data_IF_055945082240
#
_entry.id   IF_055945082240
#
_cell.length_a   1.000
_cell.length_b   1.000
_cell.length_c   1.000
_cell.angle_alpha   90.00
_cell.angle_beta   90.00
_cell.angle_gamma   90.00
#
_symmetry.space_group_name_H-M   'P 1'
#
loop_
_entity.id
_entity.type
_entity.pdbx_description
1 polymer ?
#
# COMPACT_ATOMS: atom_id res chain seq x y z
N UNK A 1 12.35 1.38 -14.14
CA UNK A 1 12.00 -0.47 -14.22
C UNK A 1 11.11 -0.36 -15.72
N UNK A 2 10.61 0.81 -16.45
CA UNK A 2 9.86 0.69 -17.76
C UNK A 2 9.84 -0.60 -18.79
N UNK A 3 10.75 -1.39 -18.56
CA UNK A 3 11.13 -2.49 -19.64
C UNK A 3 10.43 -3.35 -19.21
N UNK A 4 10.37 -3.56 -17.63
CA UNK A 4 9.28 -4.92 -17.15
C UNK A 4 8.35 -4.79 -17.19
N UNK A 5 7.39 -6.38 -17.36
CA UNK A 5 5.56 -6.37 -17.21
C UNK A 5 5.81 -7.11 -16.62
N UNK A 6 4.18 -6.85 -15.51
CA UNK A 6 3.67 -7.98 -14.87
C UNK A 6 2.59 -8.81 -15.94
N UNK A 7 1.84 -9.66 -15.66
CA UNK A 7 0.71 -10.65 -16.20
C UNK A 7 0.11 -9.55 -17.10
N UNK A 8 -0.73 -8.11 -16.67
CA UNK A 8 -1.20 -7.33 -17.36
C UNK A 8 -0.88 -7.03 -18.21
N UNK A 9 0.79 -6.70 -18.33
CA UNK A 9 1.75 -5.78 -19.25
C UNK A 9 1.69 -4.79 -18.58
N UNK A 10 1.64 -4.04 -17.15
CA UNK A 10 1.77 -2.97 -16.29
C UNK A 10 3.23 -3.16 -15.48
N UNK A 11 4.01 -1.91 -15.53
CA UNK A 11 5.70 -1.75 -15.07
C UNK A 11 5.44 -2.18 -13.59
N UNK A 12 7.01 -2.19 -13.67
CA UNK A 12 7.13 -1.81 -11.38
C UNK A 12 6.23 -0.95 -10.84
N UNK A 13 4.86 -1.21 -9.77
CA UNK A 13 4.41 0.06 -9.53
C UNK A 13 5.00 -0.09 -8.08
N UNK A 14 4.53 1.41 -7.12
CA UNK A 14 4.96 1.18 -6.05
C UNK A 14 4.56 1.92 -5.21
N UNK A 15 4.28 1.81 -3.91
CA UNK A 15 3.50 2.96 -2.95
C UNK A 15 4.49 3.91 -2.52
N UNK A 16 4.28 5.20 -1.91
CA UNK A 16 5.34 5.90 -1.52
C UNK A 16 4.62 6.28 -0.47
N UNK A 17 5.00 5.47 0.89
CA UNK A 17 4.30 5.82 2.03
C UNK A 17 5.37 7.55 2.51
N UNK A 18 4.19 8.79 2.45
CA UNK A 18 5.66 10.01 2.67
C UNK A 18 5.36 10.49 3.76
N UNK A 19 6.57 10.72 5.05
CA UNK A 19 6.36 10.99 6.17
C UNK A 19 5.69 12.47 5.94
N UNK A 20 4.54 13.03 6.67
CA UNK A 20 3.76 13.97 6.70
C UNK A 20 4.69 15.09 8.12
N UNK A 21 5.47 14.34 8.40
CA UNK A 21 6.38 15.03 9.17
C UNK A 21 7.69 15.39 8.98
N UNK A 22 7.77 15.21 7.73
CA UNK A 22 8.98 15.76 7.18
C UNK A 22 8.64 16.15 5.32
N UNK A 23 7.35 16.79 5.83
CA UNK A 23 7.18 17.13 4.32
C UNK A 23 7.92 18.32 3.60
N UNK A 24 8.44 17.49 2.55
CA UNK A 24 9.52 18.92 1.82
C UNK A 24 8.39 18.72 0.44
N UNK A 25 7.74 19.80 -0.31
CA UNK A 25 7.62 20.13 -1.80
C UNK A 25 7.93 19.61 -2.94
N UNK A 26 9.03 20.12 -3.18
CA UNK A 26 10.01 19.39 -3.85
C UNK A 26 10.22 18.10 -4.51
N UNK A 27 10.35 17.46 -3.51
CA UNK A 27 10.51 15.75 -2.79
C UNK A 27 8.74 15.09 -3.79
N UNK A 28 8.00 15.72 -2.84
CA UNK A 28 6.41 15.25 -3.56
C UNK A 28 6.31 15.70 -4.63
N UNK A 29 6.31 16.51 -5.34
CA UNK A 29 6.23 17.20 -6.94
C UNK A 29 7.25 16.04 -7.59
N UNK A 30 8.54 15.49 -7.35
CA UNK A 30 9.20 14.68 -7.83
C UNK A 30 8.41 13.26 -8.01
N UNK A 31 7.76 12.31 -6.90
CA UNK A 31 6.76 11.43 -6.71
C UNK A 31 5.79 11.75 -7.56
N UNK A 32 5.00 12.99 -7.44
CA UNK A 32 3.83 13.25 -8.49
C UNK A 32 3.86 13.11 -10.13
N UNK A 33 5.17 13.31 -10.38
CA UNK A 33 5.47 12.99 -11.69
C UNK A 33 5.80 11.99 -11.99
N UNK A 34 6.77 10.33 -11.16
CA UNK A 34 6.43 9.20 -11.24
C UNK A 34 5.13 8.72 -11.38
N UNK A 35 4.37 9.22 -10.39
CA UNK A 35 3.27 8.72 -10.24
C UNK A 35 2.20 8.95 -11.70
N UNK A 36 1.96 10.26 -12.03
CA UNK A 36 1.37 10.42 -13.34
C UNK A 36 1.96 9.63 -15.01
N UNK A 37 3.71 9.19 -14.39
CA UNK A 37 3.61 8.25 -15.23
C UNK A 37 3.55 7.04 -15.37
N UNK A 38 2.63 6.61 -13.98
CA UNK A 38 2.20 5.27 -13.62
C UNK A 38 3.12 4.24 -13.28
N UNK A 39 3.95 4.67 -12.47
CA UNK A 39 5.15 4.25 -11.89
C UNK A 39 5.00 3.85 -10.04
N UNK A 40 3.69 4.79 -9.66
CA UNK A 40 2.68 4.33 -7.91
C UNK A 40 1.82 5.18 -8.02
N UNK A 41 1.80 5.51 -6.74
CA UNK A 41 0.77 6.71 -5.85
C UNK A 41 1.61 6.99 -4.86
N UNK A 42 1.22 7.87 -4.10
CA UNK A 42 2.00 8.53 -2.73
C UNK A 42 0.72 8.32 -1.63
N UNK A 43 1.05 7.82 -0.45
CA UNK A 43 0.08 7.62 0.74
C UNK A 43 0.51 7.82 1.88
N UNK A 44 0.00 7.78 2.77
CA UNK A 44 0.35 8.74 4.24
C UNK A 44 1.55 7.90 4.90
N UNK A 45 2.52 8.34 5.66
CA UNK A 45 3.34 7.85 6.57
C UNK A 45 3.24 8.83 7.78
N UNK A 46 3.33 8.61 8.91
CA UNK A 46 3.34 9.47 10.10
C UNK A 46 4.22 9.11 11.22
N UNK A 47 5.25 9.81 11.37
CA UNK A 47 5.99 9.61 12.94
C UNK A 47 5.32 10.69 14.13
N UNK A 48 4.36 9.93 15.06
CA UNK A 48 4.10 10.73 16.47
C UNK A 48 4.37 10.48 17.70
N UNK A 49 4.69 10.95 18.69
CA UNK A 49 4.71 10.70 20.12
C UNK A 49 4.11 11.45 20.91
N UNK A 50 3.78 10.75 22.22
CA UNK A 50 2.31 11.68 22.89
C UNK A 50 1.75 12.45 22.26
N UNK A 51 0.91 12.05 21.24
CA UNK A 51 -0.20 12.49 20.28
C UNK A 51 -1.48 12.91 20.72
N UNK A 52 -2.54 13.45 20.86
CA UNK A 52 -3.84 13.31 20.83
C UNK A 52 -4.44 13.14 19.82
N UNK A 53 -5.95 12.38 19.69
CA UNK A 53 -7.10 12.03 18.50
C UNK A 53 -7.07 13.25 17.83
N UNK A 54 -7.20 14.52 18.64
CA UNK A 54 -7.57 15.82 17.78
C UNK A 54 -6.32 16.31 16.96
N UNK A 55 -5.26 16.09 17.68
CA UNK A 55 -4.11 16.53 16.52
C UNK A 55 -3.84 15.86 15.51
N UNK A 56 -4.43 14.28 15.98
CA UNK A 56 -3.66 13.16 14.83
C UNK A 56 -4.92 13.56 13.57
N UNK A 57 -5.95 13.66 14.45
CA UNK A 57 -7.17 14.05 13.05
C UNK A 57 -7.03 15.35 12.24
N UNK A 58 -6.37 16.60 13.19
CA UNK A 58 -6.23 18.03 12.39
C UNK A 58 -5.07 17.67 11.30
N UNK A 59 -4.41 17.06 11.56
CA UNK A 59 -2.48 16.69 10.88
C UNK A 59 -3.01 16.03 9.43
N UNK A 60 -4.02 14.66 9.67
CA UNK A 60 -4.30 13.63 8.78
C UNK A 60 -5.28 14.24 7.73
N UNK A 61 -6.54 15.19 8.30
CA UNK A 61 -6.93 16.05 7.22
C UNK A 61 -6.35 17.27 6.48
N UNK A 62 -5.48 17.84 7.21
CA UNK A 62 -4.87 19.27 6.61
C UNK A 62 -3.67 18.82 5.16
N UNK A 63 -2.70 17.20 5.58
CA UNK A 63 -1.80 16.78 4.92
C UNK A 63 -2.55 16.15 3.76
N UNK A 64 -3.92 15.91 3.70
CA UNK A 64 -4.53 15.17 3.05
C UNK A 64 -4.97 16.28 1.97
N UNK A 65 -5.16 17.08 2.34
CA UNK A 65 -5.53 18.51 1.28
C UNK A 65 -4.79 19.01 0.79
N UNK A 66 -3.74 18.83 1.52
CA UNK A 66 -2.14 19.60 0.17
C UNK A 66 -2.23 18.59 -0.53
N UNK A 67 -1.92 17.53 -0.34
CA UNK A 67 -1.83 16.28 -1.16
C UNK A 67 -2.47 16.92 -2.72
N UNK A 68 -3.65 16.83 -2.55
CA UNK A 68 -4.87 17.10 -3.55
C UNK A 68 -4.57 18.17 -4.06
N UNK A 69 -4.47 19.25 -3.51
CA UNK A 69 -4.66 20.44 -3.80
C UNK A 69 -2.90 21.57 -4.79
N UNK A 70 -2.32 20.60 -3.98
CA UNK A 70 -0.78 21.47 -4.16
C UNK A 70 -0.85 20.92 -5.19
N UNK A 71 -0.32 18.85 -5.34
CA UNK A 71 0.12 17.84 -6.13
C UNK A 71 -0.60 17.44 -7.18
N UNK A 72 -1.75 17.54 -6.63
CA UNK A 72 -2.79 16.72 -7.54
C UNK A 72 -2.66 15.20 -7.53
N UNK A 73 -1.96 14.36 -6.17
CA UNK A 73 -2.35 13.59 -5.56
C UNK A 73 -3.40 13.06 -4.29
N UNK A 74 -3.80 11.53 -4.51
CA UNK A 74 -4.53 11.07 -3.67
C UNK A 74 -5.99 10.65 -4.27
N UNK A 75 -5.95 9.61 -3.45
CA UNK A 75 -7.24 8.57 -4.24
C UNK A 75 -8.27 9.11 -3.67
N UNK A 76 -9.62 9.20 -4.57
CA UNK A 76 -11.13 8.82 -4.21
C UNK A 76 -12.04 8.29 -4.00
N UNK A 77 -12.69 7.94 -3.07
CA UNK A 77 -13.58 6.95 -3.41
C UNK A 77 -14.99 7.43 -4.52
N UNK A 78 -15.39 6.01 -5.41
CA UNK A 78 -15.76 6.57 -6.30
C UNK A 78 -17.08 6.25 -6.06
N UNK A 79 -17.83 6.19 -4.54
CA UNK A 79 -19.15 6.36 -4.49
C UNK A 79 -19.43 8.29 -4.33
N UNK A 80 -18.90 8.43 -3.18
CA UNK A 80 -18.76 9.55 -2.85
C UNK A 80 -17.93 10.97 -3.30
N UNK A 81 -16.44 9.88 -3.75
CA UNK A 81 -16.04 11.32 -4.33
C UNK A 81 -15.38 11.90 -2.93
N UNK A 82 -14.95 11.23 -1.60
CA UNK A 82 -14.25 11.90 -0.48
C UNK A 82 -12.67 11.59 -0.69
N UNK A 83 -11.82 12.40 -0.92
CA UNK A 83 -10.42 12.01 -0.60
C UNK A 83 -10.16 10.98 0.32
N UNK A 84 -9.55 9.53 -0.32
CA UNK A 84 -8.79 8.45 0.65
C UNK A 84 -7.48 8.46 0.85
N UNK A 85 -6.97 7.99 2.05
CA UNK A 85 -5.41 7.66 1.80
C UNK A 85 -5.56 6.02 2.49
N UNK A 86 -3.98 5.42 1.94
CA UNK A 86 -3.29 4.23 2.92
C UNK A 86 -2.65 4.39 4.46
N UNK A 87 -2.30 3.97 5.47
CA UNK A 87 -1.96 4.38 6.68
C UNK A 87 -0.91 3.76 6.64
N UNK A 88 0.59 4.31 6.54
CA UNK A 88 1.87 3.46 7.58
C UNK A 88 2.06 3.97 8.75
N UNK A 89 2.58 3.70 9.80
CA UNK A 89 2.77 4.23 11.12
C UNK A 89 4.19 4.11 10.97
N UNK A 90 4.84 5.22 11.16
CA UNK A 90 6.54 5.53 10.85
C UNK A 90 7.30 4.49 11.84
N UNK A 91 6.55 4.56 13.90
CA UNK A 91 7.37 4.28 14.46
C UNK A 91 7.12 2.22 14.24
N UNK A 92 5.71 1.73 13.83
CA UNK A 92 4.89 0.74 13.78
C UNK A 92 4.29 0.66 14.69
N UNK A 93 3.92 1.60 16.07
CA UNK A 93 3.24 1.72 17.02
C UNK A 93 1.34 2.37 17.14
N UNK A 94 0.82 1.59 15.62
CA UNK A 94 -0.12 1.86 15.59
C UNK A 94 -0.90 1.24 16.69
N UNK A 95 -1.58 2.23 16.95
CA UNK A 95 -3.30 2.19 18.17
C UNK A 95 -2.14 2.04 19.54
N UNK A 96 -1.49 3.04 19.59
CA UNK A 96 -0.75 2.89 20.68
C UNK A 96 -0.10 1.93 21.17
N UNK A 97 0.66 0.76 20.62
CA UNK A 97 1.20 -0.41 20.42
C UNK A 97 2.21 -0.50 21.43
N UNK A 98 3.20 0.65 21.57
CA UNK A 98 4.01 0.20 22.04
C UNK A 98 4.45 -0.12 23.72
N UNK A 99 4.52 -1.05 24.54
CA UNK A 99 4.37 -1.55 25.74
C UNK A 99 4.93 -0.43 26.61
N UNK A 100 5.65 0.43 26.31
CA UNK A 100 6.19 2.20 26.83
C UNK A 100 5.29 3.30 26.82
N UNK A 101 4.37 3.14 26.14
CA UNK A 101 3.33 3.91 26.08
C UNK A 101 3.78 5.35 24.59
N UNK A 102 5.08 4.80 24.55
CA UNK A 102 5.76 6.07 23.57
C UNK A 102 5.44 5.78 21.92
N UNK A 103 5.97 6.55 21.06
CA UNK A 103 5.75 6.85 19.62
C UNK A 103 4.21 6.30 18.85
N UNK A 104 3.07 7.29 19.98
CA UNK A 104 2.18 7.46 18.87
C UNK A 104 0.79 8.11 20.02
N UNK A 105 0.36 7.59 21.41
CA UNK A 105 -0.27 8.45 22.28
C UNK A 105 -1.51 8.28 22.42
N UNK A 106 -1.85 8.03 21.09
CA UNK A 106 -3.52 7.40 20.94
C UNK A 106 -4.07 6.29 20.72
N UNK A 107 -5.18 6.04 21.87
CA UNK A 107 -6.09 4.59 21.90
C UNK A 107 -6.64 4.37 20.77
N UNK A 108 -7.53 5.65 20.37
CA UNK A 108 -8.50 5.14 19.07
C UNK A 108 -7.97 6.44 17.80
N UNK A 109 -6.64 5.08 17.85
CA UNK A 109 -5.88 5.90 16.59
C UNK A 109 -6.95 4.84 14.77
N UNK A 110 -6.93 4.28 15.38
CA UNK A 110 -8.01 3.41 13.86
C UNK A 110 -9.00 4.26 14.12
N UNK A 111 -9.93 4.54 14.40
CA UNK A 111 -10.83 5.05 14.88
C UNK A 111 -10.57 6.55 14.11
N UNK A 112 -9.64 7.37 14.20
CA UNK A 112 -9.56 8.44 13.44
C UNK A 112 -8.78 8.50 12.50
N UNK A 113 -8.01 7.32 12.26
CA UNK A 113 -7.71 7.08 10.81
C UNK A 113 -8.92 6.81 9.74
N UNK A 114 -10.03 5.97 10.10
CA UNK A 114 -10.93 5.65 9.74
C UNK A 114 -11.97 6.83 9.20
N UNK A 115 -12.03 7.63 9.89
CA UNK A 115 -13.40 8.66 10.08
C UNK A 115 -12.66 10.19 9.30
N UNK A 116 -11.24 9.88 9.36
CA UNK A 116 -10.57 10.63 8.22
C UNK A 116 -10.32 10.50 6.90
N UNK A 117 -10.85 8.90 6.79
CA UNK A 117 -10.71 8.78 5.19
C UNK A 117 -9.28 7.59 4.74
N UNK A 118 -8.91 7.25 6.47
CA UNK A 118 -7.78 5.88 6.00
C UNK A 118 -8.97 4.55 5.33
N UNK A 119 -8.56 4.31 4.38
CA UNK A 119 -9.26 2.84 3.70
C UNK A 119 -8.54 1.63 4.42
N UNK A 120 -7.72 1.39 4.12
CA UNK A 120 -6.39 0.80 5.14
C UNK A 120 -5.13 1.18 5.75
N UNK A 121 -4.45 0.24 6.63
CA UNK A 121 -3.15 0.26 7.28
C UNK A 121 -2.44 -0.91 6.44
N UNK A 122 -1.46 -0.15 6.18
CA UNK A 122 -0.44 -1.42 5.84
C UNK A 122 1.07 -1.24 6.74
N UNK A 123 0.95 -0.84 8.04
CA UNK A 123 2.26 -0.76 8.99
C UNK A 123 2.67 -2.24 9.11
N UNK A 124 1.93 -3.42 9.65
CA UNK A 124 2.83 -5.12 9.72
C UNK A 124 2.96 -5.68 8.83
N UNK A 125 4.01 -6.43 8.58
CA UNK A 125 4.52 -6.92 10.21
C UNK A 125 5.70 -5.85 10.56
N UNK A 126 5.60 -5.55 11.62
CA UNK A 126 6.49 -4.80 12.82
C UNK A 126 8.03 -5.54 13.10
N UNK A 127 7.51 -7.05 13.32
CA UNK A 127 8.69 -7.93 13.92
C UNK A 127 10.36 -7.09 13.27
N UNK A 128 11.30 -7.74 14.54
CA UNK A 128 11.27 -7.78 15.42
C UNK A 128 10.78 -6.93 16.74
N UNK A 129 9.92 -5.56 16.12
CA UNK A 129 9.51 -4.63 17.20
C UNK A 129 8.40 -5.45 17.91
N UNK A 130 8.54 -4.71 19.42
CA UNK A 130 7.34 -5.57 20.44
C UNK A 130 6.18 -5.22 20.11
N UNK A 131 5.81 -4.18 18.91
CA UNK A 131 4.45 -3.24 18.52
C UNK A 131 4.20 -4.44 17.31
N UNK A 132 4.99 -5.97 17.20
CA UNK A 132 4.27 -6.95 16.19
C UNK A 132 3.05 -7.71 16.86
N UNK A 133 1.77 -7.74 16.25
CA UNK A 133 0.59 -8.15 16.87
C UNK A 133 0.60 -9.60 16.77
N UNK A 134 -0.16 -10.77 17.44
CA UNK A 134 -0.88 -11.70 17.11
C UNK A 134 -1.17 -12.30 15.75
N UNK A 135 -1.84 -11.41 15.66
CA UNK A 135 -2.53 -11.73 14.15
C UNK A 135 -1.96 -11.69 13.00
N UNK A 136 -1.11 -12.54 12.77
CA UNK A 136 0.25 -12.47 11.47
C UNK A 136 -0.54 -13.05 9.99
N UNK A 137 -0.19 -12.73 8.84
CA UNK A 137 -0.09 -12.84 7.50
C UNK A 137 -1.53 -13.08 7.00
N UNK A 138 -2.57 -11.65 7.83
CA UNK A 138 -4.40 -11.70 7.29
C UNK A 138 -4.26 -10.24 6.21
N UNK A 139 -5.79 -10.49 6.04
CA UNK A 139 -6.41 -8.82 5.36
C UNK A 139 -7.49 -9.54 6.58
N UNK A 140 -7.85 -8.53 6.97
CA UNK A 140 -9.36 -7.94 8.04
C UNK A 140 -9.00 -6.95 9.02
N UNK A 141 -10.61 -6.96 9.14
CA UNK A 141 -11.12 -5.78 9.65
C UNK A 141 -10.84 -5.62 11.43
N UNK A 142 -10.10 -4.10 11.90
CA UNK A 142 -10.41 -4.24 13.18
C UNK A 142 -11.45 -2.98 14.00
N UNK A 143 -12.15 -3.50 14.71
CA UNK A 143 -12.52 -2.40 15.69
C UNK A 143 -11.89 -1.82 16.59
N UNK A 144 -12.18 -0.79 16.56
CA UNK A 144 -11.06 -0.28 17.57
C UNK A 144 -11.91 0.00 19.02
N UNK A 145 -11.02 -0.15 20.10
CA UNK A 145 -11.36 -0.06 21.80
C UNK A 145 -10.88 1.38 22.36
N UNK A 146 -11.59 2.21 22.41
CA UNK A 146 -10.95 3.89 22.16
C UNK A 146 -10.26 4.12 23.84
N UNK A 147 -10.90 3.24 24.95
CA UNK A 147 -10.04 2.81 25.99
C UNK A 147 -8.92 2.68 26.56
N UNK A 148 -8.45 1.04 25.67
CA UNK A 148 -7.22 0.51 25.20
C UNK A 148 -6.61 0.56 23.91
N UNK A 149 -4.77 -0.01 24.00
CA UNK A 149 -4.49 0.49 22.74
C UNK A 149 -4.56 -1.11 22.44
N UNK A 150 -3.70 -1.31 20.90
CA UNK A 150 -3.44 -2.29 20.41
C UNK A 150 -5.25 -3.55 20.00
N UNK A 151 -5.83 -2.59 19.81
CA UNK A 151 -7.42 -2.60 19.17
C UNK A 151 -7.05 -3.60 17.94
N UNK A 152 -5.79 -3.29 17.28
CA UNK A 152 -5.66 -4.09 15.53
C UNK A 152 -4.74 -5.72 16.03
N UNK A 153 -4.59 -6.00 17.04
CA UNK A 153 -4.20 -7.37 17.56
C UNK A 153 -4.55 -8.58 17.58
N UNK A 154 -6.36 -8.33 16.71
CA UNK A 154 -7.30 -9.30 16.56
C UNK A 154 -8.27 -8.71 15.92
N UNK A 155 -9.21 -9.18 14.74
CA UNK A 155 -10.23 -8.63 14.01
C UNK A 155 -10.80 -9.67 12.93
N UNK A 156 -11.28 -9.54 12.42
CA UNK A 156 -12.85 -10.60 11.32
C UNK A 156 -12.07 -10.52 10.10
N UNK A 157 -11.76 -11.86 9.64
CA UNK A 157 -10.88 -11.89 8.31
C UNK A 157 -11.84 -11.12 7.18
N UNK A 158 -11.38 -10.55 6.48
CA UNK A 158 -11.70 -10.11 4.97
C UNK A 158 -12.77 -11.20 4.31
N UNK A 159 -13.98 -11.46 4.00
CA UNK A 159 -14.55 -12.50 2.99
C UNK A 159 -15.08 -13.79 3.49
N UNK A 160 -15.07 -13.58 5.49
CA UNK A 160 -15.84 -14.69 6.26
C UNK A 160 -16.93 -14.45 6.55
N UNK A 161 -17.09 -12.93 6.57
CA UNK A 161 -18.52 -12.42 7.02
C UNK A 161 -19.00 -10.98 6.57
N UNK A 162 -19.77 -9.99 6.87
CA UNK A 162 -20.21 -8.64 6.91
C UNK A 162 -18.36 -7.92 7.63
N UNK A 163 -18.42 -7.27 6.72
CA UNK A 163 -17.33 -6.18 7.69
C UNK A 163 -18.59 -5.53 8.29
N UNK A 164 -17.30 -5.02 9.86
CA UNK A 164 -17.89 -4.64 11.18
C UNK A 164 -18.01 -3.05 10.35
N UNK A 165 -19.11 -2.24 10.82
CA UNK A 165 -19.48 -0.93 10.54
C UNK A 165 -18.27 0.00 11.18
N UNK A 166 -17.96 -0.23 12.02
CA UNK A 166 -16.77 0.67 12.63
C UNK A 166 -15.31 0.14 12.72
N UNK A 167 -14.93 -0.62 11.57
CA UNK A 167 -13.78 -1.03 11.58
C UNK A 167 -13.02 -0.41 10.30
N UNK A 168 -11.70 -0.27 10.68
CA UNK A 168 -10.71 -0.62 9.36
C UNK A 168 -10.12 -1.99 9.06
N UNK A 169 -9.59 -1.84 7.63
CA UNK A 169 -8.54 -2.71 6.85
C UNK A 169 -7.56 -2.85 7.51
N UNK A 170 -6.89 -3.83 7.44
CA UNK A 170 -5.41 -3.57 7.96
C UNK A 170 -4.83 -5.11 6.92
N UNK A 171 -3.78 -4.60 6.01
CA UNK A 171 -3.44 -5.30 5.29
C UNK A 171 -1.82 -5.82 5.38
N UNK A 172 -1.78 -7.27 5.83
CA UNK A 172 -0.37 -7.27 6.52
C UNK A 172 0.51 -8.25 5.47
N UNK A 173 1.81 -7.94 5.77
CA UNK A 173 2.92 -8.52 4.42
C UNK A 173 3.27 -9.98 5.37
N UNK A 174 3.96 -11.04 4.47
CA UNK A 174 4.88 -11.98 4.75
C UNK A 174 5.13 -12.02 5.77
N UNK A 175 4.73 -12.95 7.26
CA UNK A 175 5.68 -13.04 8.52
C UNK A 175 6.26 -14.42 8.64
N UNK A 176 7.14 -14.99 7.92
CA UNK A 176 7.08 -16.58 7.95
C UNK A 176 8.48 -16.75 8.56
N UNK A 177 8.67 -18.22 9.14
CA UNK A 177 9.87 -18.83 9.01
C UNK A 177 10.72 -19.14 8.18
N UNK A 178 11.49 -19.22 7.75
CA UNK A 178 12.54 -19.51 6.57
C UNK A 178 13.62 -20.40 6.78
N UNK A 179 13.96 -21.86 6.89
CA UNK A 179 14.42 -22.84 7.19
C UNK A 179 15.50 -22.80 6.24
N UNK A 180 15.28 -22.72 4.76
CA UNK A 180 16.46 -22.45 4.08
C UNK A 180 17.35 -21.77 4.16
N UNK A 181 17.26 -20.73 5.05
CA UNK A 181 18.39 -19.61 5.67
C UNK A 181 18.35 -19.70 7.18
N UNK A 182 19.27 -20.70 7.63
CA UNK A 182 19.57 -21.16 8.69
C UNK A 182 20.99 -19.91 9.61
N UNK A 183 20.38 -19.79 11.01
CA UNK A 183 21.64 -19.10 11.77
C UNK A 183 22.49 -19.91 12.20
N UNK A 184 23.60 -20.58 12.01
CA UNK A 184 24.58 -21.54 12.95
C UNK A 184 23.75 -22.57 12.11
N UNK A 185 23.04 -22.83 11.19
CA UNK A 185 22.60 -24.13 10.45
C UNK A 185 20.86 -24.93 11.06
N UNK A 186 21.20 -24.09 12.22
CA UNK A 186 20.14 -24.73 12.99
C UNK A 186 18.84 -23.73 13.09
N UNK A 187 19.31 -22.24 13.51
CA UNK A 187 17.81 -21.52 13.80
C UNK A 187 17.46 -21.03 12.57
N UNK A 188 15.77 -21.15 12.16
CA UNK A 188 15.49 -20.90 10.84
C UNK A 188 15.46 -18.77 11.08
N UNK A 189 15.83 -18.45 10.06
CA UNK A 189 15.50 -16.61 10.07
C UNK A 189 14.02 -16.94 9.60
N UNK A 190 14.15 -15.48 10.09
CA UNK A 190 12.61 -14.86 10.05
C UNK A 190 12.69 -13.71 8.72
N UNK A 191 11.69 -14.62 7.70
CA UNK A 191 11.11 -13.48 6.76
C UNK A 191 10.25 -12.47 6.69
N UNK A 192 9.95 -11.61 6.74
CA UNK A 192 9.15 -9.96 7.01
C UNK A 192 8.98 -9.44 5.92
N UNK A 193 9.89 -9.60 4.84
CA UNK A 193 8.82 -8.64 3.31
C UNK A 193 9.72 -7.50 3.28
N UNK A 194 10.67 -7.38 4.29
CA UNK A 194 12.03 -6.23 4.13
C UNK A 194 12.65 -6.50 3.43
N UNK A 195 13.11 -5.32 2.14
CA UNK A 195 13.77 -5.15 1.09
C UNK A 195 14.62 -3.85 1.30
N UNK A 196 16.49 -4.42 1.63
CA UNK A 196 17.36 -3.79 2.58
C UNK A 196 18.38 -4.43 2.09
N UNK A 197 19.71 -3.56 2.14
CA UNK A 197 21.06 -3.99 2.06
C UNK A 197 21.41 -5.74 2.07
N UNK A 198 20.87 -5.92 2.93
CA UNK A 198 21.21 -7.59 3.83
C UNK A 198 20.56 -8.35 3.70
N UNK A 199 19.21 -7.94 2.94
CA UNK A 199 17.99 -8.89 2.12
C UNK A 199 17.28 -8.46 1.05
N UNK A 200 18.30 -8.53 0.15
CA UNK A 200 17.90 -7.72 -1.51
C UNK A 200 16.38 -8.82 -1.73
N UNK A 201 15.61 -8.24 -2.78
CA UNK A 201 14.76 -9.19 -3.71
C UNK A 201 15.12 -10.20 -4.50
N UNK A 202 14.50 -10.81 -4.07
CA UNK A 202 14.98 -12.36 -4.68
C UNK A 202 14.47 -13.40 -5.09
N UNK A 203 14.33 -14.00 -6.27
CA UNK A 203 13.11 -15.03 -6.65
C UNK A 203 12.70 -16.11 -5.91
N UNK A 204 14.26 -16.18 -5.18
CA UNK A 204 14.22 -17.65 -3.96
C UNK A 204 13.34 -16.91 -2.87
N UNK A 205 13.07 -15.88 -2.41
CA UNK A 205 12.53 -15.65 -1.44
C UNK A 205 10.69 -15.58 -1.56
N UNK A 206 10.76 -15.77 -2.67
CA UNK A 206 8.99 -15.95 -3.86
C UNK A 206 8.37 -16.87 -2.78
N UNK A 207 8.73 -18.41 -2.70
CA UNK A 207 8.07 -19.17 -1.92
C UNK A 207 7.99 -19.04 -0.33
N UNK A 208 8.62 -18.47 -0.06
CA UNK A 208 8.64 -18.04 1.25
C UNK A 208 7.85 -17.32 1.87
N UNK A 209 7.18 -16.09 1.26
CA UNK A 209 6.24 -14.96 0.66
C UNK A 209 4.73 -15.48 0.09
N UNK A 210 4.89 -17.00 -0.61
CA UNK A 210 3.48 -17.26 -1.25
C UNK A 210 2.92 -18.02 0.07
N UNK A 211 4.19 -18.78 0.92
CA UNK A 211 3.57 -19.64 2.16
C UNK A 211 2.85 -18.76 3.23
N UNK A 212 3.30 -17.46 3.40
CA UNK A 212 2.35 -16.68 4.15
C UNK A 212 1.07 -16.71 3.72
N UNK A 213 0.34 -17.57 2.74
CA UNK A 213 -0.57 -17.70 2.63
C UNK A 213 -1.55 -16.02 2.74
N UNK A 214 -1.45 -14.81 2.48
CA UNK A 214 -1.97 -13.97 2.89
C UNK A 214 -3.34 -13.81 1.49
N UNK A 215 -4.43 -14.44 1.82
CA UNK A 215 -5.34 -14.56 1.07
C UNK A 215 -6.58 -13.97 1.23
N UNK A 216 -7.60 -13.67 0.37
CA UNK A 216 -8.98 -13.81 1.01
C UNK A 216 -9.89 -14.82 0.30
N UNK A 217 -10.64 -15.12 1.03
CA UNK A 217 -11.55 -16.56 0.64
C UNK A 217 -12.35 -16.51 -0.48
N UNK A 218 -12.72 -15.85 -1.01
CA UNK A 218 -13.61 -15.30 -2.44
C UNK A 218 -12.89 -15.23 -3.45
N UNK A 219 -11.19 -15.11 -3.19
CA UNK A 219 -10.44 -15.65 -3.95
C UNK A 219 -9.18 -16.21 -3.68
N UNK A 220 -8.88 -17.21 -3.50
CA UNK A 220 -8.11 -18.11 -3.01
C UNK A 220 -6.96 -18.33 -3.89
N UNK A 221 -6.92 -17.98 -5.30
CA UNK A 221 -5.81 -17.75 -6.31
C UNK A 221 -5.51 -16.86 -6.30
N UNK A 222 -6.05 -15.65 -5.47
CA UNK A 222 -5.14 -14.58 -5.15
C UNK A 222 -4.26 -14.88 -3.91
N UNK A 223 -2.65 -14.24 -3.93
CA UNK A 223 -1.62 -14.07 -3.18
C UNK A 223 -1.39 -12.60 -2.78
N UNK A 224 -1.43 -12.09 -1.83
CA UNK A 224 -1.24 -10.89 -1.34
C UNK A 224 0.35 -10.53 -1.05
N UNK A 225 0.99 -10.08 -1.43
CA UNK A 225 2.48 -9.80 -1.52
C UNK A 225 2.87 -8.90 -1.33
N UNK A 226 2.89 -7.96 0.11
CA UNK A 226 3.16 -6.44 0.50
C UNK A 226 4.87 -6.45 1.00
N UNK A 227 6.00 -6.30 0.50
CA UNK A 227 7.01 -5.70 0.19
C UNK A 227 7.12 -4.81 1.07
N UNK A 228 8.18 -4.05 1.56
CA UNK A 228 8.41 -2.59 2.28
C UNK A 228 10.44 -2.71 2.16
N UNK A 229 10.65 -1.26 2.11
CA UNK A 229 11.78 -0.87 2.99
C UNK A 229 11.44 -0.26 3.94
N UNK A 230 12.83 0.25 4.26
CA UNK A 230 13.15 1.96 4.86
C UNK A 230 13.72 2.62 4.52
N UNK A 231 12.72 3.69 3.44
CA UNK A 231 13.43 4.85 2.61
C UNK A 231 14.25 4.10 1.93
N UNK A 232 15.32 5.10 1.81
CA UNK A 232 16.64 4.51 0.83
C UNK A 232 17.62 5.87 1.78
N UNK A 233 18.43 5.23 2.54
CA UNK A 233 19.35 4.82 3.11
C UNK A 233 20.31 4.77 2.00
N UNK A 234 21.43 5.40 1.58
CA UNK A 234 22.65 4.91 0.67
C UNK A 234 23.05 3.50 -0.06
N UNK A 235 23.08 3.05 1.71
CA UNK A 235 23.44 1.38 1.69
C UNK A 235 22.17 0.97 0.57
N UNK A 236 20.55 0.63 0.61
CA UNK A 236 19.66 0.57 0.06
C UNK A 236 19.37 1.24 -1.07
N UNK A 237 19.81 2.29 -1.67
CA UNK A 237 20.03 2.57 -2.97
C UNK A 237 20.21 1.64 -4.06
N UNK A 238 21.47 0.74 -4.34
CA UNK A 238 21.90 0.05 -4.87
C UNK A 238 21.24 -1.28 -5.35
N UNK A 239 20.25 -1.87 -3.61
CA UNK A 239 19.54 -2.98 -4.32
C UNK A 239 17.97 -2.35 -4.69
N UNK A 240 17.55 -1.12 -4.41
CA UNK A 240 16.67 -1.15 -4.03
C UNK A 240 16.16 -0.48 -6.05
N UNK A 241 17.27 0.45 -6.75
CA UNK A 241 17.56 1.21 -7.69
C UNK A 241 18.37 0.34 -8.84
N UNK A 242 19.19 -0.70 -7.89
CA UNK A 242 20.53 -0.80 -8.62
C UNK A 242 20.00 -2.64 -9.41
N UNK A 243 20.91 -3.34 -9.89
CA UNK A 243 20.78 -4.61 -10.36
C UNK A 243 20.15 -5.51 -9.46
N UNK A 244 20.22 -5.36 -8.18
CA UNK A 244 19.33 -6.65 -7.56
C UNK A 244 18.20 -6.37 -7.94
N UNK A 245 17.45 -5.40 -8.03
CA UNK A 245 15.90 -5.10 -8.64
C UNK A 245 15.59 -5.64 -9.68
N UNK A 246 16.45 -5.14 -10.37
CA UNK A 246 16.77 -5.84 -12.27
C UNK A 246 16.28 -7.13 -12.03
N UNK A 247 17.56 -8.23 -11.41
CA UNK A 247 17.43 -9.27 -11.27
C UNK A 247 15.91 -10.01 -10.88
N UNK A 248 16.03 -9.53 -9.96
CA UNK A 248 14.61 -9.94 -9.24
C UNK A 248 13.18 -10.05 -10.15
N UNK A 249 12.81 -8.50 -10.87
CA UNK A 249 12.20 -8.50 -11.53
C UNK A 249 12.11 -9.13 -13.10
N UNK A 250 13.39 -9.62 -14.10
CA UNK A 250 13.76 -10.90 -15.06
C UNK A 250 13.20 -12.09 -14.53
N UNK A 251 13.82 -12.41 -13.20
CA UNK A 251 13.28 -13.38 -12.81
C UNK A 251 11.83 -13.92 -12.46
N UNK A 252 11.01 -12.85 -11.91
CA UNK A 252 10.13 -12.91 -12.18
C UNK A 252 9.04 -13.00 -13.50
N UNK A 253 9.35 -12.37 -14.35
CA UNK A 253 9.08 -12.54 -15.58
C UNK A 253 9.43 -14.12 -16.27
N UNK A 254 10.65 -14.27 -16.32
CA UNK A 254 11.09 -15.93 -16.53
C UNK A 254 9.93 -16.89 -15.85
N UNK A 255 9.61 -16.82 -14.54
CA UNK A 255 8.87 -17.69 -13.93
C UNK A 255 7.65 -17.70 -14.46
N UNK A 256 7.03 -16.75 -14.59
CA UNK A 256 5.95 -15.87 -14.98
C UNK A 256 5.63 -17.14 -17.17
N UNK A 257 7.00 -16.75 -17.63
CA UNK A 257 7.24 -17.42 -19.16
C UNK A 257 7.12 -19.09 -19.06
N UNK A 258 7.78 -19.52 -18.08
CA UNK A 258 8.11 -21.13 -17.45
C UNK A 258 6.81 -21.90 -17.47
N UNK A 259 5.94 -21.11 -16.25
CA UNK A 259 4.84 -21.55 -15.78
C UNK A 259 3.39 -20.56 -16.06
N UNK A 260 2.38 -21.18 -17.04
CA UNK A 260 1.20 -20.54 -17.52
C UNK A 260 0.30 -20.25 -16.40
N UNK A 261 0.36 -21.42 -15.14
CA UNK A 261 -0.31 -21.01 -13.93
C UNK A 261 0.18 -19.99 -13.03
N UNK A 262 1.26 -19.13 -13.07
CA UNK A 262 2.01 -18.66 -12.64
C UNK A 262 1.85 -17.18 -13.04
N UNK A 263 0.64 -16.18 -12.57
CA UNK A 263 0.20 -15.12 -12.89
C UNK A 263 0.86 -14.01 -11.70
N UNK A 264 1.61 -12.85 -12.16
CA UNK A 264 2.00 -11.64 -10.91
C UNK A 264 1.78 -10.57 -11.53
N UNK A 265 1.28 -9.47 -10.66
CA UNK A 265 0.22 -8.70 -10.48
C UNK A 265 1.65 -7.48 -10.07
N UNK A 266 1.98 -6.29 -10.44
CA UNK A 266 2.37 -5.46 -9.67
C UNK A 266 1.30 -4.56 -9.39
N UNK A 267 1.21 -3.90 -7.75
CA UNK A 267 0.05 -3.32 -7.44
C UNK A 267 0.54 -2.27 -6.36
N UNK A 268 -0.01 -1.05 -6.75
CA UNK A 268 -0.30 -0.31 -5.13
C UNK A 268 -1.04 -0.37 -4.30
N UNK A 269 -0.87 -0.15 -3.06
CA UNK A 269 -1.68 -0.03 -1.53
C UNK A 269 -3.19 0.04 -2.31
N UNK A 270 -3.51 1.02 -2.30
CA UNK A 270 -4.74 1.14 -3.18
C UNK A 270 -5.37 0.27 -3.95
N UNK A 271 -4.65 -0.17 -4.86
CA UNK A 271 -5.17 -1.34 -6.05
C UNK A 271 -5.16 -3.01 -5.18
N UNK A 272 -4.27 -2.62 -4.20
CA UNK A 272 -4.10 -4.14 -3.18
C UNK A 272 -5.46 -3.71 -2.72
N UNK A 273 -5.80 -2.74 -1.76
CA UNK A 273 -6.90 -2.55 -0.57
C UNK A 273 -8.43 -2.93 -1.95
N UNK A 274 -8.11 -2.51 -3.54
CA UNK A 274 -9.25 -2.67 -4.13
C UNK A 274 -9.48 -4.05 -4.92
N UNK A 275 -8.35 -4.52 -4.83
CA UNK A 275 -8.81 -6.25 -4.72
C UNK A 275 -8.56 -6.94 -3.88
N UNK A 276 -8.48 -6.72 -2.68
CA UNK A 276 -9.02 -7.65 -1.25
C UNK A 276 -10.78 -7.14 -1.14
N UNK A 277 -11.22 -6.06 -1.86
CA UNK A 277 -12.74 -5.74 -1.49
C UNK A 277 -13.45 -6.35 -2.47
N UNK A 278 -13.03 -6.30 -3.96
CA UNK A 278 -13.21 -7.53 -4.82
C UNK A 278 -13.08 -8.86 -4.67
N UNK A 279 -12.40 -8.70 -4.10
CA UNK A 279 -12.66 -10.39 -3.95
C UNK A 279 -13.19 -10.50 -2.57
N UNK A 280 -13.78 -9.65 -2.00
CA UNK A 280 -14.82 -10.18 -0.40
C UNK A 280 -16.29 -9.83 -1.18
N UNK A 281 -16.49 -8.86 -2.10
CA UNK A 281 -17.13 -9.13 -3.08
C UNK A 281 -17.88 -10.31 -4.03
N UNK A 282 -16.41 -11.27 -4.32
CA UNK A 282 -17.08 -12.22 -5.18
C UNK A 282 -16.30 -12.02 -6.23
N UNK A 283 -15.61 -11.26 -6.88
CA UNK A 283 -15.30 -10.95 -7.93
C UNK A 283 -14.68 -12.04 -9.15
N UNK A 284 -15.41 -12.21 -9.81
CA UNK A 284 -14.95 -13.47 -10.98
C UNK A 284 -13.90 -12.70 -12.24
N UNK A 285 -14.16 -11.47 -12.20
CA UNK A 285 -13.31 -10.78 -13.39
C UNK A 285 -11.98 -10.96 -12.98
N UNK A 286 -10.91 -10.40 -13.93
CA UNK A 286 -9.29 -10.32 -14.14
C UNK A 286 -8.84 -9.27 -12.82
N UNK A 287 -7.71 -9.21 -12.90
CA UNK A 287 -7.14 -8.39 -11.70
C UNK A 287 -7.22 -7.24 -12.32
N UNK A 288 -6.60 -7.00 -13.46
CA UNK A 288 -6.69 -5.31 -13.92
C UNK A 288 -8.15 -4.57 -14.02
N UNK A 289 -9.18 -5.30 -13.95
CA UNK A 289 -10.31 -4.64 -14.40
C UNK A 289 -10.86 -4.46 -12.91
N UNK A 290 -10.33 -4.84 -11.63
CA UNK A 290 -10.64 -4.72 -10.41
C UNK A 290 -9.47 -3.52 -9.56
N UNK A 291 -8.77 -3.51 -10.29
CA UNK A 291 -7.70 -2.36 -9.82
C UNK A 291 -8.23 -1.12 -9.22
N UNK A 292 -9.48 -0.72 -9.73
CA UNK A 292 -10.57 0.72 -9.86
C UNK A 292 -11.53 0.04 -8.68
N UNK A 293 -11.78 -1.17 -8.31
CA UNK A 293 -13.22 -1.41 -8.05
C UNK A 293 -14.05 -0.13 -6.96
N UNK A 294 -13.43 0.14 -5.91
CA UNK A 294 -14.18 0.92 -4.96
C UNK A 294 -13.44 2.62 -4.93
N UNK A 295 -11.75 2.39 -5.05
CA UNK A 295 -11.10 3.79 -4.59
C UNK A 295 -10.25 3.71 -6.47
N UNK A 296 -10.51 5.19 -6.81
CA UNK A 296 -10.05 5.51 -8.02
C UNK A 296 -8.69 6.36 -7.76
N UNK A 297 -7.92 6.36 -8.83
CA UNK A 297 -7.12 7.65 -9.05
C UNK A 297 -7.17 8.62 -9.67
N UNK A 298 -7.74 9.63 -9.93
CA UNK A 298 -7.73 10.85 -10.41
C UNK A 298 -6.19 11.19 -11.17
N UNK A 299 -5.32 9.97 -12.16
CA UNK A 299 -4.78 10.81 -13.05
C UNK A 299 -4.59 11.97 -14.10
N UNK A 300 -6.16 11.78 -14.59
CA UNK A 300 -6.56 12.55 -15.73
C UNK A 300 -7.45 13.85 -15.77
N UNK A 301 -7.95 14.39 -14.63
CA UNK A 301 -8.70 15.18 -14.56
C UNK A 301 -8.00 16.43 -14.99
N UNK A 302 -6.91 16.39 -15.01
CA UNK A 302 -6.06 17.55 -15.45
C UNK A 302 -5.95 18.01 -17.00
N UNK A 303 -6.35 17.02 -17.95
CA UNK A 303 -5.96 16.95 -19.20
C UNK A 303 -6.99 17.50 -19.84
N UNK A 304 -8.96 17.59 -19.38
CA UNK A 304 -10.13 17.76 -19.98
C UNK A 304 -10.75 19.38 -19.72
N UNK A 305 -9.63 20.34 -19.30
CA UNK A 305 -10.72 21.64 -18.55
C UNK A 305 -9.59 22.56 -19.38
N UNK A 306 -9.29 22.90 -20.66
CA UNK A 306 -9.37 23.55 -21.37
C UNK A 306 -9.42 24.32 -22.89
N UNK A 307 -10.50 24.65 -23.18
CA UNK A 307 -11.04 25.33 -23.88
C UNK A 307 -11.98 24.83 -25.69
N UNK A 308 -12.92 25.79 -25.48
CA UNK A 308 -14.33 25.46 -26.65
C UNK A 308 -13.65 26.14 -27.61
N UNK A 309 -14.63 25.85 -28.85
CA UNK A 309 -15.29 25.77 -30.03
C UNK A 309 -13.60 26.93 -30.95
N UNK A 310 -13.77 26.46 -32.11
CA UNK A 310 -13.36 26.72 -33.43
C UNK A 310 -14.04 26.88 -34.26
N UNK A 311 -15.38 28.12 -34.10
CA UNK A 311 -16.11 28.27 -35.10
C UNK A 311 -15.68 27.81 -36.77
N UNK A 312 -16.57 27.49 -37.14
CA UNK A 312 -16.35 27.31 -38.89
C UNK A 312 -16.64 28.44 -39.46
N UNK A 313 -15.72 29.10 -39.73
CA UNK A 313 -16.23 30.58 -41.00
C UNK A 313 -16.70 30.10 -42.33
N UNK A 314 -17.44 30.23 -42.80
CA UNK A 314 -17.92 29.85 -44.44
C UNK A 314 -16.91 31.07 -45.63
N UNK A 315 -16.22 30.42 -46.02
CA UNK A 315 -16.37 31.18 -47.32
C UNK A 315 -17.24 31.44 -48.40
N UNK A 316 -17.90 32.72 -48.25
CA UNK A 316 -18.41 32.94 -49.69
C UNK A 316 -18.17 33.14 -50.52
N UNK A 317 -18.61 32.82 -51.85
CA UNK A 317 -18.43 32.96 -53.22
C UNK A 317 -18.41 34.70 -53.18
N UNK A 318 -17.65 35.39 -54.37
CA UNK A 318 -18.03 36.45 -55.66
C UNK A 318 -16.82 36.94 -55.80
N UNK A 319 -16.50 37.39 -56.35
CA UNK A 319 -15.40 38.57 -57.36
C UNK A 319 -14.36 38.11 -58.19
#
# INVERSE_FOLDING_TARGET
FAGFRDSDGRPPRYTFFYPIDQYEPAHVDALAELCRAGFGEVEVHLHHDSDTAENLRATLQAHKEIMARRHGLGARDRATGELVYAFIHGDWALDNSRPDGRCCGVNNELDVLRQTGCYADFTLPSYPSPTQTPTVNSIYYATDDPQRPRSHDSGVDVGTGPAPADALMLIQGPLVLDWTRRRLGIVPRVENGCIQANQPASIDRLAAWLRACVQVPGRPDWFFVKLHTHGAPEANQRVLLGEPMVRFHRDLARRAADDPHFHFHYVTAREMYNLARAAEAGWRGSVDEARDFELIWDSDRTCTSGSPDRARTPLGSAG
#
